data_IF_104883246315
#
_entry.id   IF_104883246315
#
_cell.length_a   1.000
_cell.length_b   1.000
_cell.length_c   1.000
_cell.angle_alpha   90.00
_cell.angle_beta   90.00
_cell.angle_gamma   90.00
#
_symmetry.space_group_name_H-M   'P 1'
#
loop_
_entity.id
_entity.type
_entity.pdbx_description
1 polymer ?
#
# COMPACT_ATOMS: atom_id res chain seq x y z
N UNK A 1 40.26 -63.48 -19.08
CA UNK A 1 39.27 -62.30 -20.41
C UNK A 1 38.81 -61.61 -19.24
N UNK A 2 39.56 -60.45 -19.44
CA UNK A 2 39.09 -58.73 -18.97
C UNK A 2 37.67 -58.50 -19.14
N UNK A 3 36.87 -58.13 -18.02
CA UNK A 3 35.42 -57.75 -18.04
C UNK A 3 35.88 -56.00 -17.34
N UNK A 4 35.79 -54.83 -18.11
CA UNK A 4 36.05 -53.73 -17.29
C UNK A 4 34.68 -53.06 -16.75
N UNK A 5 35.16 -53.10 -15.18
CA UNK A 5 33.99 -51.99 -14.66
C UNK A 5 34.15 -50.54 -14.82
N UNK A 6 33.33 -49.73 -15.37
CA UNK A 6 32.64 -48.58 -15.59
C UNK A 6 32.72 -47.67 -14.48
N UNK A 7 33.17 -47.02 -13.98
CA UNK A 7 33.17 -46.58 -13.01
C UNK A 7 32.13 -45.13 -13.43
N UNK A 8 30.69 -45.19 -12.14
CA UNK A 8 30.06 -43.82 -12.45
C UNK A 8 30.08 -42.72 -11.54
N UNK A 9 30.70 -41.69 -11.91
CA UNK A 9 31.07 -40.20 -11.06
C UNK A 9 29.91 -39.74 -10.40
N UNK A 10 29.63 -39.45 -9.12
CA UNK A 10 28.62 -38.62 -8.74
C UNK A 10 28.76 -37.03 -8.67
N UNK A 11 28.31 -36.40 -9.84
CA UNK A 11 28.27 -34.87 -9.81
C UNK A 11 27.14 -34.44 -9.78
N UNK A 12 26.70 -33.60 -8.90
CA UNK A 12 26.00 -32.28 -8.71
C UNK A 12 24.29 -33.01 -8.28
N UNK A 13 24.96 -32.70 -6.55
CA UNK A 13 23.75 -32.36 -5.31
C UNK A 13 24.06 -31.72 -4.41
N UNK A 14 24.05 -30.08 -5.07
CA UNK A 14 24.44 -29.14 -4.46
C UNK A 14 23.51 -27.69 -4.73
N UNK A 15 23.09 -27.70 -5.89
CA UNK A 15 22.42 -26.04 -6.42
C UNK A 15 21.00 -26.05 -5.86
N UNK A 16 20.65 -26.75 -5.63
CA UNK A 16 18.94 -26.99 -4.87
C UNK A 16 18.86 -26.35 -3.67
N UNK A 17 19.48 -26.89 -2.50
CA UNK A 17 19.76 -26.75 -1.29
C UNK A 17 19.76 -25.28 -0.78
N UNK A 18 20.59 -24.26 -1.36
CA UNK A 18 20.72 -22.59 -1.32
C UNK A 18 18.98 -21.86 -1.37
N UNK A 19 18.68 -22.25 -3.26
CA UNK A 19 17.57 -21.31 -3.06
C UNK A 19 16.41 -21.46 -2.12
N UNK A 20 16.22 -22.58 -1.30
CA UNK A 20 15.09 -22.66 -0.48
C UNK A 20 15.03 -22.02 0.79
N UNK A 21 16.25 -22.19 1.47
CA UNK A 21 16.35 -21.09 2.80
C UNK A 21 16.54 -19.84 2.42
N UNK A 22 16.39 -19.34 1.13
CA UNK A 22 16.11 -17.82 1.00
C UNK A 22 14.68 -17.41 1.02
N UNK A 23 13.62 -18.16 0.67
CA UNK A 23 12.58 -17.99 0.91
C UNK A 23 11.72 -17.77 2.12
N UNK A 24 11.95 -18.58 3.22
CA UNK A 24 11.20 -18.98 4.44
C UNK A 24 11.72 -17.44 5.21
N UNK A 25 12.19 -16.63 5.11
CA UNK A 25 12.21 -15.16 6.14
C UNK A 25 11.86 -14.20 4.98
N UNK A 26 11.31 -14.38 4.31
CA UNK A 26 10.66 -12.41 3.11
C UNK A 26 9.14 -11.91 4.11
N UNK A 27 9.67 -11.16 3.93
CA UNK A 27 8.17 -10.29 5.04
C UNK A 27 7.77 -9.08 4.59
N UNK A 28 6.38 -9.02 4.24
CA UNK A 28 5.39 -8.75 3.70
C UNK A 28 5.11 -7.22 4.06
N UNK A 29 5.57 -6.09 3.60
CA UNK A 29 4.90 -5.47 4.52
C UNK A 29 3.63 -4.62 3.69
N UNK A 30 3.03 -4.50 4.41
CA UNK A 30 1.29 -3.87 4.55
C UNK A 30 1.15 -2.12 4.51
N UNK A 31 1.11 -1.98 3.14
CA UNK A 31 0.54 0.00 3.14
C UNK A 31 -0.89 -0.15 3.57
N UNK A 32 -1.29 0.49 4.56
CA UNK A 32 -2.41 0.34 5.43
C UNK A 32 -3.23 1.96 4.70
N UNK A 33 -4.71 2.23 4.59
CA UNK A 33 -5.37 2.75 4.31
C UNK A 33 -5.58 4.31 5.40
N UNK A 34 -6.22 5.59 5.01
CA UNK A 34 -6.68 6.22 5.96
C UNK A 34 -5.56 7.23 7.21
N UNK A 35 -4.38 7.70 6.69
CA UNK A 35 -3.30 8.37 7.69
C UNK A 35 -4.07 9.32 8.09
N UNK A 36 -5.10 10.17 8.17
CA UNK A 36 -5.58 11.26 8.51
C UNK A 36 -7.20 10.86 9.14
N UNK A 37 -7.87 9.76 8.63
CA UNK A 37 -8.95 9.66 8.38
C UNK A 37 -9.57 8.48 10.01
N UNK A 38 -8.51 8.01 9.62
CA UNK A 38 -8.07 6.47 10.83
C UNK A 38 -7.33 6.64 11.53
N UNK A 39 -7.24 7.73 12.28
CA UNK A 39 -5.84 8.30 13.75
C UNK A 39 -6.22 7.64 14.74
N UNK A 40 -7.56 7.55 15.40
CA UNK A 40 -8.10 6.49 16.14
C UNK A 40 -7.87 5.40 16.11
N UNK A 41 -8.13 4.39 14.91
CA UNK A 41 -7.94 2.99 14.64
C UNK A 41 -6.41 3.01 15.31
N UNK A 42 -5.35 3.83 14.78
CA UNK A 42 -4.10 3.79 14.26
C UNK A 42 -3.11 3.56 15.75
N UNK A 43 -3.92 4.69 16.58
CA UNK A 43 -3.70 4.89 17.90
C UNK A 43 -3.95 4.19 19.27
N UNK A 44 -4.92 3.30 18.62
CA UNK A 44 -5.25 1.87 19.35
C UNK A 44 -4.38 0.77 18.61
N UNK A 45 -4.54 0.61 17.68
CA UNK A 45 -4.18 -0.50 16.53
C UNK A 45 -2.38 -0.73 17.31
N UNK A 46 -1.36 0.45 16.87
CA UNK A 46 -0.21 0.61 16.96
C UNK A 46 0.50 -0.26 17.98
N UNK A 47 -0.19 0.27 19.01
CA UNK A 47 0.70 -0.55 20.66
C UNK A 47 0.42 -1.62 20.84
N UNK A 48 -0.65 -2.23 20.50
CA UNK A 48 -1.29 -3.96 20.02
C UNK A 48 -0.06 -4.38 19.38
N UNK A 49 0.02 -4.04 17.93
CA UNK A 49 1.09 -4.69 16.96
C UNK A 49 2.36 -4.48 17.70
N UNK A 50 3.03 -3.35 18.15
CA UNK A 50 4.30 -3.35 18.85
C UNK A 50 4.39 -4.27 20.05
N UNK A 51 3.67 -4.05 20.91
CA UNK A 51 3.70 -4.81 22.48
C UNK A 51 3.20 -6.24 22.31
N UNK A 52 2.76 -6.61 21.13
CA UNK A 52 1.69 -8.03 21.34
C UNK A 52 1.72 -9.47 20.32
N UNK A 53 3.51 -8.68 19.84
CA UNK A 53 4.12 -9.67 18.34
C UNK A 53 3.36 -10.80 17.97
N UNK A 54 3.40 -11.80 18.82
CA UNK A 54 3.07 -13.02 19.08
C UNK A 54 1.33 -13.34 18.73
N UNK A 55 0.61 -11.64 18.96
CA UNK A 55 -0.56 -12.07 18.18
C UNK A 55 -1.00 -12.12 16.69
N UNK A 56 -0.04 -11.41 16.15
CA UNK A 56 0.04 -11.56 14.48
C UNK A 56 0.89 -12.36 13.34
N UNK A 57 1.06 -12.34 12.46
CA UNK A 57 1.53 -13.23 11.38
C UNK A 57 3.46 -12.73 11.81
N UNK A 58 4.49 -13.93 11.86
CA UNK A 58 5.95 -13.51 11.61
C UNK A 58 6.41 -12.79 10.84
N UNK A 59 5.77 -13.23 9.73
CA UNK A 59 6.09 -12.58 8.67
C UNK A 59 4.94 -11.15 7.66
N UNK A 60 5.12 -10.95 8.91
CA UNK A 60 3.58 -9.15 8.47
C UNK A 60 4.48 -8.32 8.77
N UNK A 61 4.76 -6.84 8.13
CA UNK A 61 4.86 -6.02 8.74
C UNK A 61 4.30 -4.74 8.24
N UNK A 62 3.95 -3.47 8.57
CA UNK A 62 3.82 -2.18 8.55
C UNK A 62 4.26 -1.40 7.74
N UNK A 63 4.28 -1.77 6.24
CA UNK A 63 5.08 -0.82 5.76
C UNK A 63 5.16 0.58 5.43
N UNK A 64 3.99 1.19 5.65
CA UNK A 64 3.55 2.58 5.67
C UNK A 64 1.90 2.82 5.87
N UNK A 65 1.69 4.06 6.05
CA UNK A 65 -0.12 4.23 6.48
C UNK A 65 -0.25 5.45 5.25
N UNK A 66 -0.97 5.44 4.46
CA UNK A 66 -1.31 6.21 3.58
C UNK A 66 -2.77 7.03 3.89
N UNK A 67 -2.80 8.38 2.93
CA UNK A 67 -3.93 9.25 3.06
C UNK A 67 -3.37 10.66 2.46
N UNK A 68 -4.88 11.49 2.47
CA UNK A 68 -4.57 12.91 2.52
C UNK A 68 -5.88 13.22 3.33
N UNK A 69 -5.45 14.27 3.52
CA UNK A 69 -6.84 15.05 4.21
C UNK A 69 -7.65 15.67 3.44
N UNK A 70 -9.05 15.61 4.10
CA UNK A 70 -10.32 15.48 2.68
C UNK A 70 -10.30 16.76 2.11
N UNK A 71 -10.05 17.89 2.01
CA UNK A 71 -9.96 19.53 1.68
C UNK A 71 -8.66 19.53 0.55
N UNK A 72 -7.72 18.36 0.92
CA UNK A 72 -6.46 18.34 -0.13
C UNK A 72 -6.67 18.51 -1.76
N UNK A 73 -6.18 19.61 -2.42
CA UNK A 73 -6.32 19.73 -3.63
C UNK A 73 -5.60 18.19 -4.43
N UNK A 74 -4.23 18.55 -3.83
CA UNK A 74 -3.76 17.25 -4.62
C UNK A 74 -3.99 16.47 -4.69
N UNK A 75 -4.63 15.64 -3.59
CA UNK A 75 -5.71 14.23 -2.87
C UNK A 75 -6.03 13.32 -4.14
N UNK A 76 -7.41 14.74 -4.60
CA UNK A 76 -7.71 13.39 -5.95
C UNK A 76 -9.09 13.03 -5.06
N UNK A 77 -9.62 13.69 -4.13
CA UNK A 77 -10.68 13.85 -3.35
C UNK A 77 -11.45 12.41 -3.21
N UNK A 78 -10.83 10.86 -2.94
CA UNK A 78 -11.40 9.70 -2.21
C UNK A 78 -10.78 9.80 -0.62
N UNK A 79 -11.36 10.65 0.00
CA UNK A 79 -11.55 10.95 1.65
C UNK A 79 -12.84 11.11 2.40
N UNK A 80 -12.79 9.94 3.41
CA UNK A 80 -13.93 10.03 4.75
C UNK A 80 -13.95 11.16 5.42
N UNK A 81 -14.59 11.17 6.06
CA UNK A 81 -15.13 11.95 7.47
C UNK A 81 -13.89 11.94 8.29
N UNK A 82 -13.46 13.04 9.04
CA UNK A 82 -12.61 12.80 9.91
C UNK A 82 -10.95 13.64 9.42
N UNK A 83 -10.64 14.72 10.24
CA UNK A 83 -9.44 15.28 9.99
C UNK A 83 -8.85 16.05 11.46
N UNK A 84 -7.91 14.34 11.67
CA UNK A 84 -7.27 14.66 12.65
C UNK A 84 -6.02 15.75 12.23
N UNK A 85 -5.31 16.55 12.90
CA UNK A 85 -4.28 17.66 12.64
C UNK A 85 -3.25 16.83 12.66
N UNK A 86 -2.53 17.44 10.84
CA UNK A 86 -1.58 16.43 10.58
C UNK A 86 -0.08 16.56 11.90
N UNK A 87 0.17 17.20 12.48
CA UNK A 87 0.67 17.32 13.57
C UNK A 87 0.62 16.13 14.53
N UNK A 88 -0.54 15.86 14.73
CA UNK A 88 -0.54 14.49 15.64
C UNK A 88 -0.39 13.60 14.78
N UNK A 89 -1.13 13.35 13.21
CA UNK A 89 -0.19 12.45 12.41
C UNK A 89 1.17 11.98 12.65
N UNK A 90 1.77 13.05 12.30
CA UNK A 90 3.21 13.01 12.06
C UNK A 90 3.87 12.68 13.23
N UNK A 91 3.21 13.18 14.60
CA UNK A 91 4.54 12.58 15.79
C UNK A 91 3.72 10.99 15.92
N UNK A 92 2.69 10.13 15.85
CA UNK A 92 2.18 8.97 15.75
C UNK A 92 3.13 8.25 14.94
N UNK A 93 3.26 8.68 13.61
CA UNK A 93 3.48 7.69 12.30
C UNK A 93 5.41 7.89 13.19
N UNK A 94 6.06 8.97 13.70
CA UNK A 94 7.38 8.97 14.30
C UNK A 94 7.56 8.02 15.32
N UNK A 95 6.40 8.53 16.37
CA UNK A 95 6.54 7.73 17.40
C UNK A 95 6.44 5.49 17.02
N UNK A 96 6.11 5.15 16.22
CA UNK A 96 6.16 3.91 15.41
C UNK A 96 7.53 3.85 14.65
N UNK A 97 8.15 4.68 14.06
CA UNK A 97 8.65 4.30 12.99
C UNK A 97 8.09 4.08 11.56
N UNK A 98 7.10 4.45 11.97
CA UNK A 98 6.09 4.39 10.46
C UNK A 98 6.29 5.54 9.49
N UNK A 99 6.14 5.21 8.02
CA UNK A 99 6.50 5.92 6.89
C UNK A 99 4.91 6.25 6.45
N UNK A 100 5.12 7.57 6.38
CA UNK A 100 3.54 8.23 6.18
C UNK A 100 3.70 8.52 4.91
N UNK A 101 2.37 8.28 3.51
CA UNK A 101 2.37 8.34 2.87
C UNK A 101 1.18 9.40 2.50
N UNK A 102 1.22 10.31 1.81
CA UNK A 102 0.49 11.79 1.35
C UNK A 102 -0.05 11.27 0.05
N UNK A 103 -1.14 10.97 0.03
CA UNK A 103 -1.74 10.65 -1.27
C UNK A 103 -1.56 11.61 -2.17
N UNK A 104 -1.34 11.96 -3.40
CA UNK A 104 -1.63 13.12 -3.94
C UNK A 104 -2.05 12.44 -5.15
N UNK A 105 -3.04 11.83 -5.70
CA UNK A 105 -3.38 11.15 -6.72
C UNK A 105 -4.09 12.00 -8.02
N UNK A 106 -4.36 13.51 -7.94
CA UNK A 106 -4.96 13.93 -8.46
C UNK A 106 -4.35 13.86 -9.63
N UNK A 107 -5.33 13.53 -11.20
CA UNK A 107 -4.37 13.92 -12.20
C UNK A 107 -4.58 14.62 -13.18
N UNK A 108 -5.19 15.52 -12.71
CA UNK A 108 -5.72 17.41 -13.70
C UNK A 108 -5.39 18.35 -12.84
N UNK A 109 -4.00 18.21 -11.99
CA UNK A 109 -3.42 19.48 -11.86
C UNK A 109 -2.15 20.28 -12.99
N UNK A 110 -2.51 21.37 -12.78
CA UNK A 110 -1.94 22.42 -13.64
C UNK A 110 -0.96 22.82 -12.75
N UNK A 111 -0.18 24.10 -12.95
CA UNK A 111 0.87 24.77 -12.69
C UNK A 111 0.46 25.96 -11.72
N UNK A 112 -0.50 26.43 -11.44
CA UNK A 112 -1.69 27.16 -10.49
C UNK A 112 -2.16 26.14 -9.87
N UNK A 113 -2.08 25.17 -9.58
CA UNK A 113 -1.99 24.41 -8.09
C UNK A 113 -1.43 23.77 -7.36
N UNK A 114 0.05 23.96 -7.98
CA UNK A 114 1.33 23.67 -7.47
C UNK A 114 1.12 24.95 -6.24
N UNK A 115 0.97 26.21 -6.27
CA UNK A 115 1.02 26.97 -4.83
C UNK A 115 0.19 26.73 -4.32
N UNK A 116 -0.50 25.48 -4.53
CA UNK A 116 -1.52 25.77 -2.63
C UNK A 116 -0.95 25.30 -1.59
N UNK A 117 -1.35 26.05 -0.72
CA UNK A 117 -1.21 26.50 0.97
C UNK A 117 -0.92 25.16 1.72
N UNK A 118 -2.03 24.45 1.60
CA UNK A 118 -2.80 23.39 2.27
C UNK A 118 -1.33 21.92 2.36
N UNK A 119 -1.40 21.99 0.83
CA UNK A 119 -0.48 21.12 0.37
C UNK A 119 0.97 20.99 0.48
N UNK A 120 1.39 22.78 0.44
CA UNK A 120 2.69 22.64 0.61
C UNK A 120 2.94 22.10 2.01
N UNK A 121 2.01 23.01 2.97
CA UNK A 121 2.45 23.07 4.40
C UNK A 121 2.30 21.29 5.04
N UNK A 122 1.74 20.87 4.46
CA UNK A 122 1.97 19.26 4.38
C UNK A 122 2.89 18.15 4.13
N UNK A 123 3.43 18.76 2.81
CA UNK A 123 4.81 18.71 2.72
C UNK A 123 5.99 19.05 3.22
N UNK A 124 5.98 20.22 3.62
CA UNK A 124 7.36 20.49 4.84
C UNK A 124 7.07 20.63 6.20
N UNK A 125 5.80 19.55 6.64
CA UNK A 125 5.78 19.03 8.04
C UNK A 125 6.31 17.65 7.52
N UNK A 126 5.74 17.08 7.13
CA UNK A 126 6.09 15.27 6.55
C UNK A 126 7.36 14.99 5.84
N UNK A 127 8.14 16.32 5.28
CA UNK A 127 9.48 15.93 4.91
C UNK A 127 10.08 15.38 6.23
N UNK A 128 10.10 16.97 7.16
CA UNK A 128 11.29 16.92 8.62
C UNK A 128 10.75 16.25 9.45
N UNK A 129 9.24 15.21 9.16
CA UNK A 129 8.76 14.17 10.66
C UNK A 129 9.25 13.03 9.89
N UNK A 130 10.23 13.10 9.26
CA UNK A 130 11.23 11.20 9.34
C UNK A 130 11.53 10.89 10.80
N UNK A 131 10.81 9.51 11.23
CA UNK A 131 11.00 8.84 11.98
C UNK A 131 12.63 8.33 11.99
N UNK A 132 13.34 8.02 13.63
CA UNK A 132 13.87 7.38 13.65
C UNK A 132 13.64 6.01 14.48
N UNK A 133 13.24 4.81 13.81
CA UNK A 133 12.94 3.29 14.08
C UNK A 133 14.26 2.55 14.18
N UNK A 134 13.83 1.51 14.78
CA UNK A 134 14.70 0.29 14.70
C UNK A 134 14.50 -0.56 13.84
N UNK A 135 13.70 -0.89 12.29
CA UNK A 135 13.36 -1.65 11.80
C UNK A 135 13.18 -1.63 9.95
N UNK A 136 13.11 -2.82 9.29
CA UNK A 136 13.56 -2.95 8.10
C UNK A 136 13.04 -2.02 7.02
N UNK A 137 12.55 -0.88 7.12
CA UNK A 137 12.34 0.03 6.53
C UNK A 137 12.92 1.39 6.58
N UNK A 138 14.24 1.26 7.12
CA UNK A 138 15.20 2.28 7.44
C UNK A 138 15.75 2.22 5.94
N UNK A 139 16.01 3.72 5.92
CA UNK A 139 16.76 3.96 4.65
C UNK A 139 18.46 3.80 5.52
N UNK A 140 19.65 4.01 4.88
CA UNK A 140 21.36 3.63 4.87
C UNK A 140 20.80 4.25 6.67
N UNK A 141 20.32 5.31 7.01
CA UNK A 141 21.06 6.37 7.69
C UNK A 141 19.73 6.48 9.18
N UNK A 142 19.20 5.40 9.30
CA UNK A 142 18.20 4.53 10.77
C UNK A 142 16.94 5.53 10.34
N UNK A 143 16.60 6.47 9.65
CA UNK A 143 15.76 6.97 9.07
C UNK A 143 14.56 6.56 8.52
N UNK A 144 13.47 6.53 9.47
CA UNK A 144 12.33 6.08 8.23
C UNK A 144 11.98 7.52 7.15
N UNK A 145 12.19 7.45 5.41
CA UNK A 145 11.54 8.21 5.01
C UNK A 145 9.85 8.27 4.74
N UNK A 146 9.36 9.08 4.55
CA UNK A 146 8.40 9.68 4.08
C UNK A 146 8.21 9.40 2.72
N UNK A 147 7.08 9.31 2.29
CA UNK A 147 7.05 9.15 0.87
C UNK A 147 5.63 9.85 0.00
N UNK A 148 5.26 9.93 -1.31
CA UNK A 148 4.07 10.43 -1.93
C UNK A 148 3.59 9.97 -2.96
N UNK A 149 2.06 9.34 -2.78
CA UNK A 149 1.84 8.35 -3.86
C UNK A 149 1.59 9.56 -4.78
N UNK A 150 1.53 9.43 -6.25
CA UNK A 150 0.89 10.62 -7.15
C UNK A 150 0.67 9.85 -9.10
N UNK A 151 0.28 10.67 -9.41
CA UNK A 151 -0.52 10.17 -10.43
C UNK A 151 0.41 11.70 -11.69
N UNK A 152 0.88 12.50 -11.53
CA UNK A 152 1.05 13.71 -11.95
C UNK A 152 2.80 14.24 -11.97
N UNK A 153 3.07 13.65 -13.21
CA UNK A 153 4.49 14.21 -13.08
C UNK A 153 5.05 15.88 -12.94
N UNK A 154 4.24 16.85 -13.50
CA UNK A 154 4.19 18.33 -13.21
C UNK A 154 4.26 18.49 -11.61
N UNK A 155 3.75 17.35 -10.57
CA UNK A 155 3.27 17.36 -9.60
C UNK A 155 5.06 16.76 -8.78
N UNK A 156 5.30 15.75 -9.27
CA UNK A 156 6.57 15.05 -9.01
C UNK A 156 7.66 15.66 -9.13
N UNK A 157 7.99 16.42 -10.47
CA UNK A 157 9.23 17.42 -10.27
C UNK A 157 8.60 18.81 -9.46
N UNK A 158 7.67 19.40 -9.06
CA UNK A 158 7.81 20.38 -8.31
C UNK A 158 7.85 19.70 -7.00
N UNK A 159 7.68 18.56 -6.44
CA UNK A 159 8.19 18.26 -5.17
C UNK A 159 9.15 18.00 -4.88
N UNK A 160 9.65 17.14 -6.22
CA UNK A 160 11.58 17.03 -5.98
C UNK A 160 12.30 18.06 -6.03
N UNK A 161 11.68 19.13 -6.84
CA UNK A 161 12.71 20.78 -6.69
C UNK A 161 12.54 21.08 -4.75
N UNK A 162 11.26 21.02 -4.22
CA UNK A 162 10.82 21.75 -3.28
C UNK A 162 11.10 21.10 -1.98
N UNK A 163 10.87 19.89 -2.19
CA UNK A 163 10.54 18.70 -0.82
C UNK A 163 11.81 17.62 -1.55
N UNK A 164 13.27 17.13 -1.37
CA UNK A 164 13.74 16.75 -1.99
C UNK A 164 13.43 15.03 -0.77
N UNK A 165 13.36 15.27 0.41
CA UNK A 165 13.36 14.49 1.33
C UNK A 165 12.53 13.26 1.03
N UNK A 166 11.31 13.57 0.38
CA UNK A 166 10.57 12.12 -0.17
C UNK A 166 10.63 11.37 -1.09
N UNK A 167 10.28 9.95 -0.52
CA UNK A 167 10.41 9.35 -1.98
C UNK A 167 8.96 8.92 -2.51
N UNK A 168 9.51 8.18 -4.03
CA UNK A 168 7.87 8.74 -4.88
C UNK A 168 7.26 6.72 -4.92
N UNK A 169 5.81 7.18 -5.06
CA UNK A 169 4.85 6.13 -5.22
C UNK A 169 4.13 6.02 -6.63
N UNK A 170 4.18 5.30 -7.42
CA UNK A 170 3.32 5.58 -8.53
C UNK A 170 1.97 4.97 -8.20
N UNK A 171 0.85 6.23 -8.61
CA UNK A 171 -0.93 5.76 -8.23
C UNK A 171 -1.26 4.84 -8.79
N UNK A 172 -2.29 4.05 -8.33
CA UNK A 172 -2.90 3.11 -9.25
C UNK A 172 -4.30 3.79 -9.92
N UNK A 173 -4.34 4.89 -9.70
CA UNK A 173 -4.90 5.83 -10.41
C UNK A 173 -4.24 6.44 -11.74
N UNK A 174 -3.23 5.80 -12.24
CA UNK A 174 -2.41 5.29 -13.87
C UNK A 174 -3.45 4.47 -14.41
N UNK A 175 -3.72 3.57 -13.76
CA UNK A 175 -4.50 2.58 -14.12
C UNK A 175 -4.31 2.10 -15.33
N UNK A 176 -2.80 1.18 -14.97
CA UNK A 176 -1.59 0.17 -15.72
C UNK A 176 -1.96 -0.54 -16.00
N UNK A 177 -3.46 -0.92 -16.83
CA UNK A 177 -3.98 -2.67 -17.16
C UNK A 177 -3.05 -3.55 -18.24
N UNK A 178 -1.74 -3.00 -18.79
CA UNK A 178 -0.88 -3.03 -19.69
C UNK A 178 0.45 -3.60 -18.79
N UNK A 179 0.78 -4.93 -19.25
CA UNK A 179 2.17 -5.16 -18.61
C UNK A 179 3.30 -4.55 -19.40
N UNK A 180 3.40 -4.07 -20.40
CA UNK A 180 4.03 -3.14 -21.06
C UNK A 180 4.06 -1.63 -20.86
N UNK A 181 2.88 -0.91 -19.87
CA UNK A 181 2.63 -0.10 -19.25
C UNK A 181 3.15 0.07 -17.94
N UNK A 182 2.86 -1.16 -17.38
CA UNK A 182 3.45 -1.87 -16.02
C UNK A 182 5.01 -1.81 -16.04
N UNK A 183 6.25 -2.44 -17.30
CA UNK A 183 7.05 -2.44 -17.01
C UNK A 183 7.56 -1.24 -17.80
N UNK A 184 7.50 -0.33 -18.24
CA UNK A 184 7.75 1.28 -18.47
C UNK A 184 7.78 1.55 -17.76
N UNK A 185 6.78 1.83 -16.50
CA UNK A 185 6.65 2.76 -15.25
C UNK A 185 7.51 1.85 -14.24
N UNK A 186 7.96 0.71 -14.08
CA UNK A 186 9.05 -0.43 -13.10
C UNK A 186 10.36 0.34 -13.72
N UNK A 187 10.95 0.58 -14.73
CA UNK A 187 12.03 0.96 -15.63
C UNK A 187 12.52 2.36 -14.72
N UNK A 188 11.36 3.46 -14.40
CA UNK A 188 11.34 4.66 -13.98
C UNK A 188 12.14 4.74 -12.65
N UNK A 189 13.40 5.26 -12.41
CA UNK A 189 13.92 5.39 -11.11
C UNK A 189 13.32 6.37 -10.04
N UNK A 190 12.43 7.30 -10.75
CA UNK A 190 11.96 8.50 -9.92
C UNK A 190 10.87 7.20 -8.52
N UNK A 191 10.24 6.00 -9.08
CA UNK A 191 9.77 5.51 -7.79
C UNK A 191 10.19 4.50 -7.49
N UNK A 192 10.20 5.06 -6.24
CA UNK A 192 10.14 3.09 -5.10
C UNK A 192 9.26 2.20 -5.27
N UNK A 193 8.01 2.34 -5.15
CA UNK A 193 6.64 1.54 -5.37
C UNK A 193 6.28 1.81 -6.56
N UNK A 194 5.64 1.01 -7.76
CA UNK A 194 4.48 0.90 -8.53
C UNK A 194 3.71 0.28 -8.31
N UNK A 195 2.06 1.02 -8.04
CA UNK A 195 1.09 0.16 -7.56
C UNK A 195 0.20 -0.41 -9.20
N UNK A 196 0.02 -1.37 -9.70
CA UNK A 196 -0.16 -1.80 -10.85
C UNK A 196 -1.79 -1.99 -10.78
N UNK A 197 -3.11 -1.70 -11.61
CA UNK A 197 -4.69 -2.21 -11.87
C UNK A 197 -4.22 -3.83 -11.24
N UNK A 198 -5.32 -2.92 -10.32
CA UNK A 198 -5.31 -5.36 -9.79
C UNK A 198 -5.93 -5.83 -10.67
N UNK A 199 -6.02 -5.85 -11.71
CA UNK A 199 -6.31 -7.00 -13.01
C UNK A 199 -5.12 -7.44 -13.35
N UNK A 200 -3.91 -7.04 -13.09
CA UNK A 200 -2.67 -7.73 -13.56
C UNK A 200 -2.14 -8.63 -12.19
N UNK A 201 -3.10 -8.44 -10.86
CA UNK A 201 -2.16 -9.04 -9.67
C UNK A 201 -1.87 -10.64 -9.96
N UNK A 202 -3.08 -11.55 -10.66
CA UNK A 202 -3.28 -12.83 -10.79
C UNK A 202 -2.82 -13.34 -12.67
N UNK A 203 -1.80 -12.26 -13.33
CA UNK A 203 -1.06 -12.84 -14.19
C UNK A 203 0.89 -13.64 -14.27
N UNK A 204 0.37 -14.31 -13.33
CA UNK A 204 1.66 -14.66 -12.46
C UNK A 204 2.42 -15.43 -13.67
N UNK A 205 1.99 -15.78 -14.99
CA UNK A 205 2.86 -15.99 -15.91
C UNK A 205 4.33 -14.97 -16.15
N UNK A 206 3.94 -13.48 -16.33
CA UNK A 206 4.61 -12.43 -16.67
C UNK A 206 5.05 -11.67 -15.56
N UNK A 207 4.34 -12.16 -14.16
CA UNK A 207 4.85 -11.28 -12.51
C UNK A 207 6.04 -12.27 -12.49
N UNK A 208 5.97 -13.58 -12.80
CA UNK A 208 7.33 -14.15 -12.12
C UNK A 208 8.42 -13.89 -13.01
N UNK A 209 8.30 -13.92 -14.26
CA UNK A 209 9.16 -13.34 -15.12
C UNK A 209 9.96 -12.00 -14.92
N UNK A 210 9.41 -10.84 -14.05
CA UNK A 210 10.01 -9.51 -14.03
C UNK A 210 11.64 -9.73 -13.40
N UNK A 211 12.24 -8.95 -13.40
CA UNK A 211 13.52 -9.02 -12.86
C UNK A 211 13.27 -8.75 -11.93
N UNK A 212 14.25 -9.37 -10.91
CA UNK A 212 14.25 -9.36 -9.26
C UNK A 212 14.01 -8.17 -8.70
N UNK A 213 15.09 -7.02 -9.31
CA UNK A 213 14.89 -5.54 -8.50
C UNK A 213 13.68 -4.82 -8.79
N UNK A 214 12.73 -5.34 -9.78
CA UNK A 214 11.42 -4.97 -9.48
C UNK A 214 10.23 -5.45 -9.19
N UNK A 215 10.70 -7.24 -8.99
CA UNK A 215 9.54 -7.47 -8.30
C UNK A 215 9.61 -6.92 -6.54
N UNK A 216 10.59 -6.27 -5.78
CA UNK A 216 10.06 -5.58 -5.05
C UNK A 216 9.68 -3.72 -5.51
N UNK A 217 9.57 -3.21 -6.36
CA UNK A 217 8.67 -2.12 -6.72
C UNK A 217 7.62 -2.32 -6.87
N UNK A 218 6.93 -4.09 -7.23
CA UNK A 218 5.59 -3.62 -7.63
C UNK A 218 4.58 -3.40 -5.90
N UNK A 219 3.72 -3.34 -6.06
CA UNK A 219 2.84 -2.75 -4.74
C UNK A 219 1.00 -3.15 -4.93
N UNK A 220 0.93 -4.15 -4.61
CA UNK A 220 -0.28 -4.75 -5.21
C UNK A 220 -1.07 -4.24 -4.00
N UNK A 221 -2.54 -4.16 -5.12
CA UNK A 221 -3.66 -3.66 -4.40
C UNK A 221 -4.50 -5.05 -4.14
N UNK A 222 -4.93 -5.35 -3.34
CA UNK A 222 -4.94 -6.59 -2.94
C UNK A 222 -6.67 -6.77 -2.80
N UNK A 223 -7.62 -5.81 -2.00
CA UNK A 223 -8.68 -5.97 -1.60
C UNK A 223 -9.90 -4.84 -2.60
N UNK A 224 -9.59 -4.94 -4.17
CA UNK A 224 -9.97 -4.05 -4.78
C UNK A 224 -11.44 -4.47 -4.85
N UNK A 225 -12.34 -3.48 -4.47
CA UNK A 225 -13.87 -3.57 -5.03
C UNK A 225 -14.17 -3.34 -6.24
N UNK A 226 -13.75 -2.70 -7.23
CA UNK A 226 -14.17 -2.49 -8.63
C UNK A 226 -14.68 -3.60 -9.37
N UNK A 227 -15.46 -3.65 -10.07
CA UNK A 227 -15.76 -4.87 -10.76
C UNK A 227 -14.57 -5.28 -11.89
N UNK A 228 -13.93 -6.45 -11.86
CA UNK A 228 -12.79 -6.63 -12.92
C UNK A 228 -13.01 -6.58 -13.93
N UNK A 229 -14.28 -6.29 -14.99
CA UNK A 229 -14.30 -5.98 -16.03
C UNK A 229 -14.75 -4.76 -16.65
N UNK A 230 -14.43 -3.44 -15.40
CA UNK A 230 -14.39 -2.05 -15.50
C UNK A 230 -13.55 -1.46 -16.55
N UNK A 231 -14.32 -0.79 -17.52
CA UNK A 231 -13.26 -0.25 -18.47
C UNK A 231 -13.81 1.05 -18.16
N UNK A 232 -13.88 1.68 -17.30
CA UNK A 232 -14.55 3.24 -16.67
C UNK A 232 -13.60 3.81 -15.83
N UNK A 233 -12.95 2.73 -15.14
CA UNK A 233 -11.65 2.98 -13.80
C UNK A 233 -11.18 4.67 -13.85
N UNK A 234 -10.33 4.52 -14.87
CA UNK A 234 -10.10 5.95 -15.08
C UNK A 234 -10.56 7.03 -15.29
N UNK A 235 -11.94 7.22 -15.39
CA UNK A 235 -13.08 8.06 -15.73
C UNK A 235 -13.66 8.12 -14.63
N UNK A 236 -13.63 7.38 -13.60
CA UNK A 236 -14.08 7.29 -12.07
C UNK A 236 -12.97 8.34 -11.01
N UNK A 237 -11.98 8.42 -11.62
CA UNK A 237 -10.74 9.04 -11.01
C UNK A 237 -10.56 10.57 -11.39
N UNK A 238 -10.53 10.56 -12.28
CA UNK A 238 -11.00 11.77 -13.28
C UNK A 238 -12.03 12.28 -12.56
N UNK A 239 -13.26 12.08 -12.52
CA UNK A 239 -14.05 12.78 -11.53
C UNK A 239 -13.35 12.96 -10.43
N UNK A 240 -13.02 12.37 -9.68
CA UNK A 240 -12.75 12.28 -8.34
C UNK A 240 -12.15 13.35 -8.36
N UNK A 241 -11.06 13.48 -9.16
CA UNK A 241 -10.21 15.08 -9.19
C UNK A 241 -10.52 16.07 -9.78
N UNK A 242 -11.47 16.20 -10.23
CA UNK A 242 -12.13 17.32 -10.98
C UNK A 242 -13.46 17.47 -9.92
N UNK A 243 -13.79 16.78 -8.69
CA UNK A 243 -14.36 17.29 -7.57
C UNK A 243 -13.05 18.33 -6.97
N UNK A 244 -12.26 17.61 -6.51
CA UNK A 244 -11.50 17.78 -5.48
C UNK A 244 -10.68 19.44 -6.21
N UNK A 245 -10.73 19.84 -7.18
CA UNK A 245 -10.42 20.93 -8.09
C UNK A 245 -11.71 22.23 -8.27
N UNK A 246 -13.07 21.66 -7.04
CA UNK A 246 -14.07 22.32 -7.09
C UNK A 246 -14.85 22.71 -8.46
N UNK A 247 -14.09 21.94 -9.38
CA UNK A 247 -15.11 21.85 -10.79
C UNK A 247 -16.59 21.47 -11.02
N UNK A 248 -17.75 22.06 -10.95
CA UNK A 248 -19.33 21.75 -11.10
C UNK A 248 -19.48 21.37 -12.47
N UNK A 249 -19.56 19.70 -12.28
CA UNK A 249 -20.16 18.60 -13.60
C UNK A 249 -20.30 18.04 -12.84
N UNK A 250 -21.78 17.10 -13.40
CA UNK A 250 -22.23 15.71 -13.52
C UNK A 250 -21.71 14.71 -12.67
N UNK A 251 -22.26 14.14 -11.68
CA UNK A 251 -21.29 13.05 -11.36
C UNK A 251 -21.00 11.85 -12.34
N UNK A 252 -19.74 10.82 -12.58
CA UNK A 252 -19.43 9.81 -12.97
C UNK A 252 -20.49 8.48 -12.77
N UNK A 253 -21.67 8.62 -12.91
CA UNK A 253 -22.11 7.41 -12.86
C UNK A 253 -21.35 5.64 -12.76
N UNK A 254 -21.23 5.31 -11.89
CA UNK A 254 -20.34 3.51 -11.43
C UNK A 254 -21.43 3.12 -12.72
N UNK A 255 -20.80 1.97 -13.36
CA UNK A 255 -21.85 1.35 -14.85
C UNK A 255 -22.05 -0.47 -13.98
N UNK A 256 -21.58 -0.42 -12.73
CA UNK A 256 -21.13 -1.61 -12.05
C UNK A 256 -22.68 -2.19 -11.13
N UNK A 257 -22.82 -3.55 -12.01
CA UNK A 257 -24.45 -3.32 -10.98
C UNK A 257 -24.45 -3.58 -9.26
N UNK A 258 -23.12 -3.16 -8.96
CA UNK A 258 -22.88 -2.87 -7.82
C UNK A 258 -22.89 -2.07 -6.83
N UNK A 259 -22.77 -0.91 -8.06
CA UNK A 259 -23.01 0.91 -7.65
C UNK A 259 -23.85 0.73 -6.86
N UNK A 260 -23.30 1.28 -5.52
CA UNK A 260 -24.19 1.77 -4.26
C UNK A 260 -25.21 1.00 -3.54
N UNK A 261 -24.39 -0.32 -3.59
CA UNK A 261 -24.78 -1.38 -2.74
C UNK A 261 -23.39 -1.15 -1.58
N UNK A 262 -22.46 -0.38 -1.40
CA UNK A 262 -21.48 0.06 -0.71
C UNK A 262 -21.00 -1.44 -0.58
N UNK A 263 -19.71 -1.21 0.40
CA UNK A 263 -18.56 -2.22 0.18
C UNK A 263 -18.51 -3.29 1.02
N UNK A 264 -18.27 -4.47 1.11
CA UNK A 264 -18.19 -5.46 1.74
C UNK A 264 -17.07 -6.40 1.17
N UNK A 265 -16.49 -6.84 2.41
CA UNK A 265 -15.05 -7.58 2.49
C UNK A 265 -15.05 -9.03 1.72
N UNK A 266 -16.16 -9.47 2.08
CA UNK A 266 -16.78 -10.62 1.36
C UNK A 266 -16.66 -10.73 -0.37
N UNK A 267 -17.08 -9.62 -0.77
CA UNK A 267 -17.37 -9.18 -2.52
C UNK A 267 -15.96 -9.23 -2.48
N UNK A 268 -15.50 -8.34 -2.18
CA UNK A 268 -13.90 -8.40 -2.63
C UNK A 268 -13.34 -9.51 -2.34
N UNK A 269 -13.64 -10.39 -1.45
CA UNK A 269 -12.91 -11.52 -1.59
C UNK A 269 -13.23 -12.70 -2.91
N UNK A 270 -14.30 -12.29 -3.44
CA UNK A 270 -14.52 -12.76 -4.65
C UNK A 270 -14.05 -12.41 -6.06
N UNK A 271 -14.12 -11.33 -6.03
CA UNK A 271 -12.96 -10.51 -7.28
C UNK A 271 -11.97 -11.58 -7.55
N UNK A 272 -11.69 -11.95 -9.10
CA UNK A 272 -10.91 -12.17 -10.10
C UNK A 272 -9.28 -11.62 -8.96
N UNK A 273 -9.03 -10.59 -9.04
CA UNK A 273 -8.00 -9.86 -8.53
C UNK A 273 -7.43 -10.01 -7.06
N UNK A 274 -8.20 -10.47 -6.47
CA UNK A 274 -8.09 -10.77 -5.02
C UNK A 274 -7.21 -11.69 -4.59
N UNK A 275 -6.38 -10.74 -3.34
CA UNK A 275 -4.69 -11.30 -2.99
C UNK A 275 -5.21 -11.74 -1.12
N UNK A 276 -5.31 -12.88 -0.95
CA UNK A 276 -5.95 -13.34 0.03
C UNK A 276 -4.26 -13.44 0.95
N UNK A 277 -4.30 -14.28 2.46
CA UNK A 277 -3.20 -14.55 2.88
C UNK A 277 -2.53 -15.67 2.56
N UNK A 278 -3.29 -16.25 2.03
CA UNK A 278 -2.70 -17.58 1.92
C UNK A 278 -1.56 -17.44 0.37
N UNK A 279 -2.46 -16.63 -1.00
CA UNK A 279 -1.49 -16.09 -2.03
C UNK A 279 -0.72 -15.28 -1.18
N UNK A 280 -0.38 -14.71 -0.65
CA UNK A 280 0.80 -13.71 -0.04
C UNK A 280 2.07 -14.74 0.39
N UNK A 281 1.80 -15.28 1.09
CA UNK A 281 2.62 -16.44 1.78
C UNK A 281 3.12 -17.82 0.88
N UNK A 282 2.27 -18.41 -0.04
CA UNK A 282 2.49 -19.04 -0.48
C UNK A 282 3.20 -19.10 -1.59
N UNK A 283 2.39 -17.80 -2.73
CA UNK A 283 2.53 -17.42 -3.73
C UNK A 283 3.52 -16.06 -4.50
N UNK A 284 3.00 -15.20 -3.77
CA UNK A 284 3.99 -14.00 -3.22
C UNK A 284 5.30 -14.11 -3.21
N UNK A 285 5.71 -13.67 -2.03
CA UNK A 285 6.53 -14.16 -0.71
C UNK A 285 7.84 -15.24 -1.74
N UNK A 286 7.43 -15.91 -1.75
CA UNK A 286 8.46 -16.73 -2.56
C UNK A 286 8.89 -16.91 -3.55
N UNK A 287 8.07 -16.21 -4.57
CA UNK A 287 8.61 -15.71 -6.18
C UNK A 287 9.06 -13.44 -6.00
N UNK A 288 9.21 -13.55 -4.74
CA UNK A 288 10.21 -12.32 -4.62
C UNK A 288 9.30 -11.06 -4.30
N UNK A 289 8.08 -10.54 -3.59
CA UNK A 289 7.23 -9.84 -4.21
C UNK A 289 7.10 -9.63 -2.53
N UNK A 290 7.10 -8.62 -1.87
CA UNK A 290 6.90 -8.05 -0.35
C UNK A 290 5.98 -6.97 -0.31
N UNK A 291 5.45 -5.80 -1.50
CA UNK A 291 4.70 -5.26 -1.08
C UNK A 291 3.28 -5.20 -1.15
N UNK A 292 2.49 -5.01 -0.24
CA UNK A 292 1.26 -5.43 -0.31
C UNK A 292 0.19 -4.04 0.01
N UNK A 293 -1.30 -3.63 -0.62
CA UNK A 293 -1.87 -2.33 -0.37
C UNK A 293 -2.75 -2.95 -0.32
N UNK A 294 -3.55 -2.34 0.89
CA UNK A 294 -5.06 -2.32 1.54
C UNK A 294 -5.59 -1.60 1.24
N UNK A 295 -6.71 -1.57 0.04
CA UNK A 295 -7.75 -0.50 0.10
C UNK A 295 -8.71 -0.45 1.61
N UNK A 296 -9.02 0.83 1.58
CA UNK A 296 -9.94 1.07 2.68
C UNK A 296 -10.30 2.29 3.15
N UNK A 297 -9.70 3.42 2.23
CA UNK A 297 -9.99 5.05 2.51
C UNK A 297 -11.90 5.06 2.49
N UNK A 298 -12.71 5.63 3.21
CA UNK A 298 -14.05 5.83 3.03
C UNK A 298 -15.33 4.56 2.96
N UNK A 299 -14.04 3.67 3.70
CA UNK A 299 -15.05 2.73 4.38
C UNK A 299 -15.14 2.68 5.47
N UNK A 300 -14.64 3.44 6.42
CA UNK A 300 -14.98 3.73 7.76
C UNK A 300 -13.92 2.59 8.47
N UNK A 301 -13.62 3.16 9.69
CA UNK A 301 -12.74 2.33 10.75
C UNK A 301 -12.75 0.82 11.07
N UNK A 302 -14.42 0.71 11.22
CA UNK A 302 -14.01 -0.55 11.65
C UNK A 302 -14.02 -1.92 10.26
N UNK A 303 -14.16 -1.44 9.13
CA UNK A 303 -14.31 -2.08 7.53
C UNK A 303 -12.54 -1.95 7.59
N UNK A 304 -11.74 -1.46 7.99
CA UNK A 304 -10.59 -1.54 7.71
C UNK A 304 -9.27 -2.22 9.49
N UNK A 305 -10.15 -2.05 10.33
CA UNK A 305 -9.99 -3.34 11.28
C UNK A 305 -10.00 -4.85 10.75
N UNK A 306 -11.34 -5.00 10.21
CA UNK A 306 -11.24 -6.41 9.94
C UNK A 306 -10.72 -6.87 9.04
N UNK A 307 -9.28 -5.52 7.86
CA UNK A 307 -8.65 -5.71 7.13
C UNK A 307 -7.55 -6.37 7.91
N UNK A 308 -7.36 -5.37 9.00
CA UNK A 308 -6.10 -5.69 10.07
C UNK A 308 -5.77 -7.05 10.87
N UNK A 309 -7.25 -7.41 10.80
CA UNK A 309 -7.00 -8.63 11.44
C UNK A 309 -7.45 -9.65 10.71
N UNK A 310 -7.89 -9.51 9.38
CA UNK A 310 -7.60 -10.88 8.11
C UNK A 310 -6.17 -10.91 7.89
N UNK A 311 -5.48 -9.68 7.22
CA UNK A 311 -4.36 -9.76 6.71
C UNK A 311 -3.15 -9.59 7.39
N UNK A 312 -2.94 -9.28 9.03
CA UNK A 312 -1.99 -9.10 10.00
C UNK A 312 -2.39 -10.22 11.09
N UNK A 313 -3.83 -10.41 11.18
CA UNK A 313 -3.51 -10.90 12.45
C UNK A 313 -3.79 -12.28 12.77
N UNK A 314 -3.06 -13.38 13.47
CA UNK A 314 -3.19 -14.81 13.02
C UNK A 314 -4.73 -15.09 13.84
N UNK A 315 -5.66 -16.75 13.29
CA UNK A 315 -6.80 -16.50 14.00
C UNK A 315 -7.43 -16.58 14.96
N UNK A 316 -6.39 -17.34 15.81
CA UNK A 316 -6.41 -17.53 16.96
C UNK A 316 -6.71 -16.72 18.06
N UNK A 317 -5.88 -14.93 17.54
CA UNK A 317 -6.00 -13.87 18.23
C UNK A 317 -6.77 -12.56 17.94
N UNK A 318 -7.52 -13.03 16.67
CA UNK A 318 -8.58 -12.05 16.06
C UNK A 318 -9.46 -11.69 17.42
N UNK A 319 -9.98 -12.25 17.88
CA UNK A 319 -11.14 -12.16 19.20
C UNK A 319 -10.31 -11.08 20.33
N UNK A 320 -8.91 -11.42 20.80
CA UNK A 320 -8.13 -11.08 21.67
C UNK A 320 -7.57 -9.47 20.65
N UNK A 321 -7.27 -9.25 19.69
CA UNK A 321 -7.19 -7.68 19.05
C UNK A 321 -7.98 -7.01 19.11
N UNK A 322 -9.37 -7.40 18.31
CA UNK A 322 -10.36 -6.86 19.08
C UNK A 322 -10.87 -5.73 20.09
N UNK A 323 -10.49 -7.09 20.94
CA UNK A 323 -10.99 -6.49 22.33
C UNK A 323 -10.21 -5.95 23.23
N UNK A 324 -8.78 -5.50 22.67
CA UNK A 324 -7.93 -4.92 22.99
C UNK A 324 -8.01 -3.45 22.42
N UNK A 325 -8.42 -2.74 20.91
CA UNK A 325 -9.13 -2.15 20.68
C UNK A 325 -10.11 -1.87 21.18
N UNK A 326 -11.20 -2.15 21.40
CA UNK A 326 -12.40 -1.73 21.64
C UNK A 326 -12.33 -1.16 23.49
N UNK A 327 -11.78 -2.10 24.11
CA UNK A 327 -11.20 -1.79 25.57
C UNK A 327 -10.47 0.11 25.87
N UNK A 328 -9.32 0.46 24.75
CA UNK A 328 -9.03 1.40 24.63
C UNK A 328 -9.84 2.48 24.53
N UNK A 329 -10.84 2.05 23.05
CA UNK A 329 -11.93 2.94 22.45
C UNK A 329 -12.82 3.53 23.71
N UNK A 330 -13.02 2.32 24.54
CA UNK A 330 -14.12 2.74 25.65
C UNK A 330 -13.59 3.62 26.80
N UNK A 331 -12.35 3.30 26.98
CA UNK A 331 -11.51 3.83 28.23
C UNK A 331 -11.31 5.50 27.97
N UNK A 332 -11.63 5.87 26.63
CA UNK A 332 -11.58 7.32 26.54
C UNK A 332 -12.69 7.98 26.11
N UNK A 333 -13.93 7.34 26.52
CA UNK A 333 -15.31 7.78 26.63
C UNK A 333 -15.79 7.88 28.14
N UNK A 334 -15.20 7.71 29.23
CA UNK A 334 -15.09 7.88 30.51
C UNK A 334 -14.05 9.09 31.54
#
# INVERSE_FOLDING_TARGET
MCGSKSEINPVQAGEGMQAEKSSENRIAYYHLPGLFEFYDLYKAFLPVFRGHREYFYEWCEIGSIYGAQADCLWGGGRVGFGEEPAKHVAALMREYGISARLTFSNSLLREEHLSDRKCNRLCALFEKSGATGNDSMLNTHGVVENGIILTSDLLMDYIKSKYPGFYFVSSTTKVLTDFGQLEDELKREDFRYVVPDFRLNKAFDRLFALPDVWKDKVEFLCNECCSFDCKQRRKCYENVSRKSLGEDREDHVCPSAQAGSGYRFSDAMKNPGFIGNDDIRNIYLPNGFSQFKIEGRSLGSAVVLEFLLYYMTRPEYQLRVREEIYLDSSLDLF
#
